data_IF_862968681758
#
_entry.id   IF_862968681758
#
_cell.length_a   1.000
_cell.length_b   1.000
_cell.length_c   1.000
_cell.angle_alpha   90.00
_cell.angle_beta   90.00
_cell.angle_gamma   90.00
#
_symmetry.space_group_name_H-M   'P 1'
#
loop_
_entity.id
_entity.type
_entity.pdbx_description
1 polymer ?
#
# COMPACT_ATOMS: atom_id res chain seq x y z
N UNK A 1 -15.95 -3.00 -29.77
CA UNK A 1 -14.80 -3.11 -28.68
C UNK A 1 -14.87 -2.02 -27.69
N UNK A 2 -14.96 -2.79 -26.46
CA UNK A 2 -15.00 -1.55 -25.63
C UNK A 2 -13.42 -0.96 -25.53
N UNK A 3 -13.52 0.27 -25.63
CA UNK A 3 -12.29 1.25 -26.14
C UNK A 3 -11.29 1.80 -24.68
N UNK A 4 -12.29 2.36 -24.10
CA UNK A 4 -11.72 2.34 -22.11
C UNK A 4 -12.20 1.83 -21.61
N UNK A 5 -11.30 1.39 -20.46
CA UNK A 5 -11.88 1.00 -18.83
C UNK A 5 -11.62 2.34 -18.31
N UNK A 6 -12.31 2.63 -16.82
CA UNK A 6 -11.59 3.40 -16.35
C UNK A 6 -10.37 2.45 -15.26
N UNK A 7 -9.78 3.28 -15.05
CA UNK A 7 -8.55 2.98 -14.33
C UNK A 7 -8.40 3.14 -13.02
N UNK A 8 -9.06 3.26 -12.20
CA UNK A 8 -9.37 3.08 -10.99
C UNK A 8 -8.91 2.11 -10.09
N UNK A 9 -8.18 2.13 -9.70
CA UNK A 9 -7.58 1.00 -9.34
C UNK A 9 -8.31 0.83 -7.08
N UNK A 10 -8.81 2.16 -6.93
CA UNK A 10 -9.21 1.76 -5.22
C UNK A 10 -10.22 0.84 -4.76
N UNK A 11 -10.00 0.39 -4.17
CA UNK A 11 -11.13 -0.44 -3.27
C UNK A 11 -11.17 -0.65 -2.17
N UNK A 12 -12.07 -1.12 -1.71
CA UNK A 12 -12.37 -1.32 0.25
C UNK A 12 -11.97 -2.88 0.78
N UNK A 13 -11.31 -3.02 1.83
CA UNK A 13 -10.78 -4.14 1.94
C UNK A 13 -11.66 -3.74 3.81
N UNK A 14 -12.10 -4.53 4.57
CA UNK A 14 -12.76 -4.80 5.31
C UNK A 14 -13.16 -3.40 6.01
N UNK A 15 -14.20 -2.31 4.98
CA UNK A 15 -15.15 -1.17 5.47
C UNK A 15 -13.66 -0.07 5.25
N UNK A 16 -12.69 -0.55 4.87
CA UNK A 16 -11.60 0.69 4.76
C UNK A 16 -10.79 0.63 3.20
N UNK A 17 -11.40 1.99 2.64
CA UNK A 17 -10.70 2.41 1.24
C UNK A 17 -9.17 2.51 1.39
N UNK A 18 -8.62 1.78 -0.06
CA UNK A 18 -7.40 1.81 0.00
C UNK A 18 -7.46 2.22 -1.94
N UNK A 19 -5.87 3.11 -1.96
CA UNK A 19 -5.84 3.89 -3.60
C UNK A 19 -5.66 2.23 -4.73
N UNK A 20 -4.90 1.27 -4.12
CA UNK A 20 -4.67 0.31 -4.72
C UNK A 20 -4.75 -0.97 -4.25
N UNK A 21 -5.15 -2.17 -5.04
CA UNK A 21 -4.85 -3.51 -4.60
C UNK A 21 -4.12 -3.86 -4.16
N UNK A 22 -3.08 -3.35 -3.43
CA UNK A 22 -1.88 -3.57 -3.33
C UNK A 22 -1.31 -3.27 -1.74
N UNK A 23 -0.99 -3.92 -0.81
CA UNK A 23 -0.96 -3.76 0.49
C UNK A 23 0.75 -4.66 0.79
N UNK A 24 1.20 -4.57 1.99
CA UNK A 24 2.51 -5.02 2.83
C UNK A 24 2.09 -5.82 3.72
N UNK A 25 2.85 -7.35 3.21
CA UNK A 25 2.41 -8.52 4.17
C UNK A 25 3.07 -8.32 5.34
N UNK A 26 3.07 -8.49 6.32
CA UNK A 26 3.49 -8.89 7.92
C UNK A 26 4.91 -9.28 7.23
N UNK A 27 6.03 -8.95 7.60
CA UNK A 27 7.49 -9.69 7.64
C UNK A 27 7.96 -8.78 8.64
N UNK A 28 8.72 -9.72 9.41
CA UNK A 28 10.35 -9.22 10.75
C UNK A 28 11.49 -8.97 10.27
N UNK A 29 12.11 -8.53 11.34
CA UNK A 29 13.11 -8.16 11.23
C UNK A 29 13.76 -6.77 10.05
N UNK A 30 12.56 -5.98 9.94
CA UNK A 30 12.99 -4.76 8.98
C UNK A 30 14.46 -3.77 9.14
N UNK A 31 14.70 -4.13 10.32
CA UNK A 31 16.31 -3.28 10.67
C UNK A 31 17.25 -3.88 9.79
N UNK A 32 17.43 -5.72 9.35
CA UNK A 32 17.99 -5.53 8.45
C UNK A 32 18.14 -4.79 7.52
N UNK A 33 17.13 -3.96 6.86
CA UNK A 33 17.27 -3.37 5.57
C UNK A 33 16.97 -1.62 5.53
N UNK A 34 17.16 -1.42 6.87
CA UNK A 34 17.15 0.46 7.01
C UNK A 34 17.00 0.16 8.51
N UNK A 35 17.79 1.61 9.23
CA UNK A 35 18.21 1.96 10.77
C UNK A 35 16.56 2.31 11.27
N UNK A 36 15.64 2.60 10.49
CA UNK A 36 14.78 2.75 11.28
C UNK A 36 13.86 1.69 11.08
N UNK A 37 13.78 0.62 10.58
CA UNK A 37 12.91 -0.71 10.32
C UNK A 37 11.41 -0.35 10.09
N UNK A 38 10.74 -0.93 10.62
CA UNK A 38 9.24 -1.08 10.77
C UNK A 38 8.79 0.30 10.44
N UNK A 39 8.86 1.29 10.66
CA UNK A 39 8.78 2.68 11.26
C UNK A 39 8.78 3.41 9.33
N UNK A 40 9.76 3.19 8.99
CA UNK A 40 10.36 3.78 7.08
C UNK A 40 9.05 3.03 6.65
N UNK A 41 9.30 1.90 6.71
CA UNK A 41 7.59 1.15 5.77
C UNK A 41 6.55 1.88 5.94
N UNK A 42 6.34 1.95 7.43
CA UNK A 42 4.84 2.21 7.59
C UNK A 42 4.70 3.91 7.53
N UNK A 43 5.80 4.53 7.43
CA UNK A 43 5.46 6.30 6.66
C UNK A 43 5.40 5.65 5.23
N UNK A 44 6.12 5.10 4.63
CA UNK A 44 6.07 4.97 2.72
C UNK A 44 4.68 4.43 2.75
N UNK A 45 4.06 3.75 3.15
CA UNK A 45 2.93 3.28 3.15
C UNK A 45 1.79 4.27 3.25
N UNK A 46 1.82 5.09 4.38
CA UNK A 46 1.35 6.30 4.66
C UNK A 46 1.12 7.69 3.50
N UNK A 47 2.30 7.72 2.95
CA UNK A 47 3.12 8.63 2.10
C UNK A 47 2.24 8.14 0.30
N UNK A 48 2.04 6.76 0.28
CA UNK A 48 0.84 6.62 -1.13
C UNK A 48 -0.19 6.52 -1.02
N UNK A 49 -1.09 6.18 0.14
CA UNK A 49 -2.26 6.27 0.54
C UNK A 49 -3.20 7.50 0.53
N UNK A 50 -2.23 9.14 0.47
CA UNK A 50 -2.40 10.48 0.45
C UNK A 50 -2.05 11.07 -0.97
#
# INVERSE_FOLDING_TARGET
MCTEFDRNLQVTVQGQEIPAPVGVAPTAFHLLAHPEGAKATARGIVRTYF
#
